data_IF_708878125877
#
_entry.id   IF_708878125877
#
_cell.length_a   1.000
_cell.length_b   1.000
_cell.length_c   1.000
_cell.angle_alpha   90.00
_cell.angle_beta   90.00
_cell.angle_gamma   90.00
#
_symmetry.space_group_name_H-M   'P 1'
#
loop_
_entity.id
_entity.type
_entity.pdbx_description
1 polymer ?
#
# COMPACT_ATOMS: atom_id res chain seq x y z
N UNK A 1 -17.27 31.16 -15.04
CA UNK A 1 -17.03 30.11 -14.13
C UNK A 1 -15.75 29.41 -14.61
N UNK A 2 -14.42 29.78 -13.73
CA UNK A 2 -13.18 28.97 -13.27
C UNK A 2 -13.28 28.27 -12.73
N UNK A 3 -12.92 26.54 -13.19
CA UNK A 3 -12.62 25.81 -11.96
C UNK A 3 -11.81 25.88 -11.36
N UNK A 4 -11.42 26.44 -10.06
CA UNK A 4 -10.92 26.80 -8.73
C UNK A 4 -9.69 25.58 -9.12
N UNK A 5 -8.51 25.83 -9.26
CA UNK A 5 -7.38 25.43 -9.34
C UNK A 5 -7.23 24.22 -7.95
N UNK A 6 -6.93 22.50 -8.28
CA UNK A 6 -6.65 22.25 -7.21
C UNK A 6 -5.14 22.36 -6.77
N UNK A 7 -5.01 23.02 -5.52
CA UNK A 7 -3.43 23.31 -5.52
C UNK A 7 -2.62 22.11 -5.47
N UNK A 8 -1.50 22.07 -6.05
CA UNK A 8 -0.78 21.10 -6.26
C UNK A 8 -0.64 20.25 -5.02
N UNK A 9 -0.57 21.27 -3.65
CA UNK A 9 -0.02 20.99 -2.28
C UNK A 9 -1.33 19.52 -2.28
N UNK A 10 -2.91 20.35 -2.29
CA UNK A 10 -3.80 19.41 -2.47
C UNK A 10 -3.99 18.14 -2.82
N UNK A 11 -3.54 18.34 -4.01
CA UNK A 11 -3.34 17.13 -5.27
C UNK A 11 -2.49 16.04 -4.84
N UNK A 12 -1.21 16.18 -3.63
CA UNK A 12 0.08 15.85 -3.41
C UNK A 12 -0.63 14.87 -1.93
N UNK A 13 -1.59 15.79 -1.05
CA UNK A 13 -1.60 15.47 0.05
C UNK A 13 -2.81 14.51 0.11
N UNK A 14 -3.76 14.82 -0.99
CA UNK A 14 -5.13 13.59 -1.23
C UNK A 14 -4.48 12.27 -1.84
N UNK A 15 -3.74 12.02 -2.80
CA UNK A 15 -2.39 10.77 -3.23
C UNK A 15 -2.03 10.21 -1.67
N UNK A 16 -1.48 11.14 -0.92
CA UNK A 16 -0.31 10.45 0.11
C UNK A 16 -1.43 10.02 1.06
N UNK A 17 -2.70 10.32 1.27
CA UNK A 17 -3.96 9.48 2.42
C UNK A 17 -4.27 8.54 1.81
N UNK A 18 -4.79 8.52 -0.12
CA UNK A 18 -5.10 7.06 -0.52
C UNK A 18 -3.92 6.64 -0.48
N UNK A 19 -2.77 6.55 -0.73
CA UNK A 19 -1.62 5.45 -0.72
C UNK A 19 -1.09 4.59 0.47
N UNK A 20 -1.30 6.06 1.76
CA UNK A 20 -1.31 5.46 3.12
C UNK A 20 -2.56 4.09 3.33
N UNK A 21 -4.09 4.86 3.14
CA UNK A 21 -4.95 4.10 3.23
C UNK A 21 -4.91 2.45 3.14
N UNK A 22 -4.25 2.38 1.48
CA UNK A 22 -3.95 1.11 0.25
C UNK A 22 -3.47 0.57 1.11
N UNK A 23 -2.32 0.64 1.83
CA UNK A 23 -0.83 0.37 2.65
C UNK A 23 -1.51 -0.26 3.99
N UNK A 24 -2.78 0.57 4.85
CA UNK A 24 -3.18 -0.23 5.87
C UNK A 24 -4.25 -1.29 5.57
N UNK A 25 -4.64 -1.02 4.58
CA UNK A 25 -6.02 -2.16 3.80
C UNK A 25 -5.04 -3.28 3.30
N UNK A 26 -3.83 -3.02 2.94
CA UNK A 26 -3.04 -4.63 2.59
C UNK A 26 -2.13 -5.32 3.81
N UNK A 27 -2.14 -4.01 4.57
CA UNK A 27 -1.12 -4.86 5.86
C UNK A 27 -2.28 -5.60 6.71
N UNK A 28 -3.57 -5.05 6.62
CA UNK A 28 -4.78 -5.74 7.08
C UNK A 28 -4.84 -7.20 6.78
N UNK A 29 -5.15 -6.96 5.29
CA UNK A 29 -5.24 -8.52 4.90
C UNK A 29 -4.22 -9.64 4.93
N UNK A 30 -2.97 -8.66 4.78
CA UNK A 30 -1.64 -9.71 5.36
C UNK A 30 -1.87 -10.30 6.68
N UNK A 31 -2.12 -10.00 7.84
CA UNK A 31 -2.62 -10.13 9.02
C UNK A 31 -3.80 -10.88 8.83
N UNK A 32 -4.95 -10.42 8.92
CA UNK A 32 -5.62 -11.98 8.74
C UNK A 32 -5.69 -13.30 7.37
N UNK A 33 -5.01 -13.19 6.48
CA UNK A 33 -4.26 -14.46 6.02
C UNK A 33 -3.08 -14.83 7.33
N UNK A 34 -2.13 -14.38 7.71
CA UNK A 34 -1.11 -15.22 8.84
C UNK A 34 -1.92 -15.74 9.97
N UNK A 35 -3.29 -15.40 10.17
CA UNK A 35 -3.64 -15.83 11.40
C UNK A 35 -4.59 -17.03 10.91
N UNK A 36 -4.80 -16.70 9.67
CA UNK A 36 -5.39 -18.24 9.02
C UNK A 36 -4.57 -19.43 8.71
N UNK A 37 -2.95 -18.83 8.36
CA UNK A 37 -2.47 -19.96 8.04
C UNK A 37 -0.98 -19.67 8.62
N UNK A 38 -0.90 -20.22 9.55
CA UNK A 38 0.09 -20.01 11.16
C UNK A 38 1.54 -20.81 9.98
N UNK A 39 1.65 -21.68 9.14
CA UNK A 39 2.74 -22.28 8.10
C UNK A 39 3.38 -20.85 7.46
N UNK A 40 2.51 -19.94 7.19
CA UNK A 40 3.07 -18.99 6.38
C UNK A 40 3.57 -17.49 7.30
N UNK A 41 3.43 -17.44 8.79
CA UNK A 41 3.11 -16.14 9.58
C UNK A 41 4.64 -15.91 9.18
N UNK A 42 5.74 -16.13 9.07
CA UNK A 42 7.06 -15.61 9.24
C UNK A 42 7.01 -15.02 8.02
N UNK A 43 6.79 -15.60 6.89
CA UNK A 43 6.87 -15.13 5.32
C UNK A 43 5.41 -13.70 5.53
N UNK A 44 4.73 -13.39 6.03
CA UNK A 44 3.81 -12.29 6.38
C UNK A 44 4.25 -11.64 6.94
N UNK A 45 4.90 -12.00 8.15
CA UNK A 45 5.36 -10.70 8.97
C UNK A 45 6.41 -10.23 8.34
N UNK A 46 7.73 -10.90 7.75
CA UNK A 46 8.40 -10.19 6.88
C UNK A 46 7.78 -9.76 6.09
N UNK A 47 6.73 -9.55 5.17
CA UNK A 47 6.17 -8.71 4.22
C UNK A 47 5.87 -7.32 4.72
N UNK A 48 4.81 -7.93 5.93
CA UNK A 48 4.66 -6.53 6.33
C UNK A 48 5.68 -5.49 7.17
N UNK A 49 6.83 -6.03 7.62
CA UNK A 49 8.00 -5.28 7.67
C UNK A 49 8.06 -4.34 6.12
N UNK A 50 8.27 -4.97 5.25
CA UNK A 50 8.56 -4.43 4.13
C UNK A 50 7.59 -3.50 3.43
N UNK A 51 6.44 -3.32 4.17
CA UNK A 51 5.21 -2.81 3.36
C UNK A 51 5.76 -1.67 4.46
N UNK A 52 5.60 -1.61 5.74
CA UNK A 52 5.73 -0.52 6.30
C UNK A 52 7.17 0.44 6.23
N UNK A 53 8.07 -0.06 5.59
CA UNK A 53 9.33 0.69 5.77
C UNK A 53 8.76 1.10 4.23
N UNK A 54 8.46 0.45 3.46
CA UNK A 54 7.45 1.45 2.02
C UNK A 54 6.76 2.49 2.31
N UNK A 55 5.97 1.92 3.19
CA UNK A 55 4.74 3.40 3.40
C UNK A 55 5.37 4.25 4.03
N UNK A 56 7.00 4.29 4.78
CA UNK A 56 7.44 5.49 5.31
C UNK A 56 7.91 6.34 3.97
N UNK A 57 8.26 5.88 3.20
CA UNK A 57 8.85 6.70 1.58
C UNK A 57 7.60 6.96 0.79
N UNK A 58 6.58 6.95 1.15
CA UNK A 58 5.74 7.70 0.46
C UNK A 58 5.85 9.15 0.91
N UNK A 59 6.64 9.76 1.87
CA UNK A 59 6.58 11.65 2.01
C UNK A 59 7.59 11.75 0.54
N UNK A 60 8.31 11.21 0.50
CA UNK A 60 9.11 11.46 -0.46
C UNK A 60 8.52 11.38 -1.47
N UNK A 61 7.92 10.37 -2.31
CA UNK A 61 7.33 10.37 -3.67
C UNK A 61 6.62 11.77 -4.02
N UNK A 62 6.40 12.14 -5.61
CA UNK A 62 5.21 12.71 -6.48
C UNK A 62 3.82 12.17 -5.90
N UNK A 63 2.53 12.84 -6.40
CA UNK A 63 1.22 12.54 -6.41
C UNK A 63 1.06 11.50 -7.55
N UNK A 64 2.21 11.33 -8.75
CA UNK A 64 1.81 10.55 -9.31
C UNK A 64 2.05 9.49 -9.20
N UNK A 65 3.71 9.56 -8.27
CA UNK A 65 3.98 8.23 -7.92
C UNK A 65 3.44 7.50 -7.20
N UNK A 66 2.58 7.92 -5.95
CA UNK A 66 1.86 7.99 -5.11
C UNK A 66 0.34 7.36 -6.01
N UNK A 67 -0.39 7.84 -6.90
CA UNK A 67 -1.13 7.30 -7.70
C UNK A 67 -0.86 6.21 -8.35
N UNK A 68 0.30 5.49 -8.82
CA UNK A 68 0.87 4.19 -9.56
C UNK A 68 0.91 3.33 -8.47
N UNK A 69 1.66 3.34 -7.12
CA UNK A 69 2.06 2.78 -6.22
C UNK A 69 0.34 2.20 -5.63
N UNK A 70 -0.29 3.19 -5.51
CA UNK A 70 -1.68 2.74 -4.92
C UNK A 70 -2.34 1.67 -5.72
N UNK A 71 -2.47 1.63 -6.95
CA UNK A 71 -2.81 1.23 -8.19
C UNK A 71 -2.23 -0.20 -8.09
N UNK A 72 -1.06 -0.72 -8.40
CA UNK A 72 -0.57 -1.23 -7.91
C UNK A 72 -0.05 -2.23 -6.73
N UNK A 73 -0.03 -1.95 -5.79
CA UNK A 73 0.12 -2.17 -4.52
C UNK A 73 -0.77 -3.25 -3.97
N UNK A 74 -1.95 -3.62 -4.72
CA UNK A 74 -2.86 -5.02 -4.12
C UNK A 74 -2.55 -5.80 -5.31
N UNK A 75 -2.53 -5.75 -6.55
CA UNK A 75 -1.81 -6.66 -7.39
C UNK A 75 -0.14 -7.35 -6.91
N UNK A 76 0.71 -6.75 -6.32
CA UNK A 76 1.94 -7.14 -5.38
C UNK A 76 1.37 -7.96 -4.52
N UNK A 77 0.24 -8.02 -3.70
CA UNK A 77 -0.04 -8.42 -2.48
C UNK A 77 -1.03 -9.80 -2.88
N UNK A 78 -1.61 -9.53 -4.13
CA UNK A 78 -2.11 -10.99 -4.58
C UNK A 78 -0.92 -11.83 -5.15
N UNK A 79 0.09 -11.55 -5.80
CA UNK A 79 0.68 -12.25 -6.04
C UNK A 79 1.83 -12.75 -5.03
N UNK A 80 2.38 -11.76 -4.17
CA UNK A 80 3.09 -12.62 -2.69
C UNK A 80 1.94 -13.95 -2.09
N UNK A 81 0.81 -13.23 -1.96
CA UNK A 81 0.08 -14.62 -1.64
C UNK A 81 -0.10 -16.21 -2.36
N UNK A 82 -0.17 -15.70 -3.48
CA UNK A 82 -0.43 -16.67 -4.92
C UNK A 82 0.94 -17.66 -4.75
N UNK A 83 1.95 -16.95 -4.52
CA UNK A 83 3.51 -17.19 -4.52
C UNK A 83 3.74 -18.48 -2.85
N UNK A 84 2.74 -17.93 -2.02
CA UNK A 84 2.69 -18.39 -0.45
C UNK A 84 1.66 -20.41 -0.90
N UNK A 85 0.54 -20.16 -1.47
CA UNK A 85 -0.17 -21.35 -1.53
C UNK A 85 0.02 -22.18 -2.41
N UNK A 86 1.42 -22.15 -2.70
CA UNK A 86 2.31 -23.03 -4.14
C UNK A 86 3.31 -23.99 -3.66
#
# INVERSE_FOLDING_TARGET
MSIEGISVASNHFMMFEEAQREYYRQMGRLNTFGLENEAHSDSIRKKMFELKDEERLLRECSASELYVIQKQLKQKIDDFLRGLDG
#
